data_IF_445878230794
#
_entry.id   IF_445878230794
#
_cell.length_a   1.000
_cell.length_b   1.000
_cell.length_c   1.000
_cell.angle_alpha   90.00
_cell.angle_beta   90.00
_cell.angle_gamma   90.00
#
_symmetry.space_group_name_H-M   'P 1'
#
loop_
_entity.id
_entity.type
_entity.pdbx_description
1 polymer ?
#
# COMPACT_ATOMS: atom_id res chain seq x y z
N UNK A 1 -12.44 -22.06 -17.19
CA UNK A 1 -11.34 -21.82 -16.66
C UNK A 1 -10.20 -23.38 -16.65
N UNK A 2 -9.00 -22.79 -17.24
CA UNK A 2 -8.22 -24.06 -17.10
C UNK A 2 -7.35 -23.53 -16.33
N UNK A 3 -6.14 -25.02 -15.71
CA UNK A 3 -5.54 -24.80 -14.77
C UNK A 3 -3.78 -25.13 -15.13
N UNK A 4 -3.01 -24.62 -14.59
CA UNK A 4 -1.64 -24.71 -15.04
C UNK A 4 -1.00 -25.79 -13.40
N UNK A 5 0.45 -25.95 -13.26
CA UNK A 5 1.08 -25.73 -12.05
C UNK A 5 2.49 -25.36 -12.42
N UNK A 6 3.01 -23.84 -11.60
CA UNK A 6 3.92 -23.44 -11.73
C UNK A 6 4.04 -23.35 -10.06
N UNK A 7 5.19 -23.54 -9.74
CA UNK A 7 5.90 -23.29 -8.42
C UNK A 7 6.28 -21.62 -8.68
N UNK A 8 6.52 -20.96 -7.28
CA UNK A 8 6.94 -19.72 -7.17
C UNK A 8 8.78 -20.05 -7.77
N UNK A 9 8.89 -18.86 -8.63
CA UNK A 9 10.67 -18.79 -8.82
C UNK A 9 11.11 -17.27 -8.42
N UNK A 10 12.30 -17.26 -8.41
CA UNK A 10 12.74 -15.62 -8.21
C UNK A 10 12.77 -14.89 -9.50
N UNK A 11 12.92 -13.81 -9.26
CA UNK A 11 13.03 -12.33 -10.30
C UNK A 11 13.61 -11.46 -9.50
N UNK A 12 14.08 -10.29 -10.20
CA UNK A 12 13.77 -9.09 -10.08
C UNK A 12 12.79 -8.07 -9.81
N UNK A 13 13.15 -7.12 -8.99
CA UNK A 13 11.74 -5.69 -9.15
C UNK A 13 12.32 -4.79 -9.57
N UNK A 14 11.85 -3.86 -10.04
CA UNK A 14 12.43 -2.36 -10.60
C UNK A 14 13.43 -1.86 -10.02
N UNK A 15 13.61 -2.25 -9.17
CA UNK A 15 14.38 -1.88 -8.12
C UNK A 15 15.92 -2.73 -7.94
N UNK A 16 15.91 -3.79 -8.34
CA UNK A 16 16.98 -4.93 -8.61
C UNK A 16 17.08 -5.79 -7.31
N UNK A 17 16.09 -5.52 -6.86
CA UNK A 17 16.30 -6.71 -5.60
C UNK A 17 15.31 -8.22 -5.85
N UNK A 18 15.98 -8.87 -5.87
CA UNK A 18 15.32 -10.55 -5.80
C UNK A 18 14.40 -10.89 -4.92
N UNK A 19 12.56 -11.24 -5.70
CA UNK A 19 11.82 -11.24 -5.37
C UNK A 19 10.63 -12.46 -5.42
N UNK A 20 10.64 -13.33 -4.56
CA UNK A 20 10.01 -14.54 -4.93
C UNK A 20 8.30 -14.22 -5.56
N UNK A 21 8.38 -14.86 -6.98
CA UNK A 21 7.09 -13.96 -7.95
C UNK A 21 6.22 -15.49 -7.94
N UNK A 22 5.40 -15.84 -7.89
CA UNK A 22 3.78 -16.12 -8.35
C UNK A 22 3.51 -15.89 -9.59
N UNK A 23 3.75 -16.71 -10.36
CA UNK A 23 2.67 -16.00 -11.55
C UNK A 23 1.56 -16.57 -11.80
N UNK A 24 0.42 -15.72 -11.37
CA UNK A 24 -0.94 -16.51 -10.55
C UNK A 24 -1.76 -16.89 -11.99
N UNK A 25 -1.98 -16.64 -12.94
CA UNK A 25 -2.81 -16.36 -14.02
C UNK A 25 -3.01 -15.20 -15.22
N UNK A 26 -3.30 -15.97 -16.22
CA UNK A 26 -3.57 -15.20 -17.46
C UNK A 26 -4.85 -15.22 -18.32
N UNK A 27 -5.27 -14.40 -19.26
CA UNK A 27 -6.74 -14.49 -19.99
C UNK A 27 -6.08 -14.93 -21.37
N UNK A 28 -7.19 -15.53 -21.82
CA UNK A 28 -6.67 -16.67 -23.06
C UNK A 28 -7.91 -16.39 -24.07
N UNK A 29 -8.04 -15.33 -24.81
CA UNK A 29 -9.16 -15.05 -25.79
C UNK A 29 -9.67 -16.47 -26.45
N UNK A 30 -11.12 -16.05 -27.03
CA UNK A 30 -12.23 -15.32 -26.77
C UNK A 30 -12.63 -14.89 -24.72
N UNK A 31 -12.20 -16.23 -24.38
CA UNK A 31 -12.73 -16.13 -23.25
C UNK A 31 -12.38 -17.29 -21.99
N UNK A 32 -11.32 -17.78 -21.87
CA UNK A 32 -10.54 -18.67 -21.01
C UNK A 32 -9.53 -18.27 -20.16
N UNK A 33 -9.58 -18.18 -18.91
CA UNK A 33 -8.98 -17.71 -17.87
C UNK A 33 -8.15 -18.85 -17.68
N UNK A 34 -6.49 -18.96 -17.29
CA UNK A 34 -5.70 -19.51 -16.85
C UNK A 34 -5.31 -19.41 -15.42
N UNK A 35 -5.52 -20.59 -14.61
CA UNK A 35 -5.13 -20.16 -13.30
C UNK A 35 -4.08 -21.04 -12.75
N UNK A 36 -3.04 -20.29 -12.02
CA UNK A 36 -2.14 -21.23 -11.20
C UNK A 36 -2.91 -22.45 -10.08
N UNK A 37 -2.77 -23.48 -9.83
CA UNK A 37 -3.55 -24.74 -9.44
C UNK A 37 -2.83 -24.02 -7.74
N UNK A 38 -1.54 -22.98 -7.45
CA UNK A 38 -1.09 -22.50 -6.39
C UNK A 38 -2.36 -21.41 -5.50
N UNK A 39 -3.20 -21.13 -6.34
CA UNK A 39 -4.28 -20.22 -6.46
C UNK A 39 -5.41 -20.55 -5.61
N UNK A 40 -5.51 -22.68 -6.03
CA UNK A 40 -6.58 -23.19 -5.03
C UNK A 40 -6.22 -22.56 -3.25
N UNK A 41 -5.14 -22.83 -2.69
CA UNK A 41 -5.05 -22.91 -1.48
C UNK A 41 -4.81 -20.99 -1.00
N UNK A 42 -5.35 -19.95 -1.99
CA UNK A 42 -5.56 -18.61 -1.81
C UNK A 42 -6.58 -18.27 -2.27
N UNK A 43 -7.63 -18.71 -1.60
CA UNK A 43 -9.20 -18.68 -2.61
C UNK A 43 -9.49 -16.74 -2.40
N UNK A 44 -8.77 -16.51 -1.64
CA UNK A 44 -9.85 -14.60 -1.82
C UNK A 44 -8.79 -13.93 -2.50
N UNK A 45 -7.67 -14.38 -2.88
CA UNK A 45 -6.90 -14.25 -4.25
C UNK A 45 -6.96 -14.52 -5.76
N UNK A 46 -7.61 -15.59 -5.81
CA UNK A 46 -8.05 -16.00 -7.16
C UNK A 46 -9.40 -15.54 -7.38
N UNK A 47 -10.77 -15.18 -6.61
CA UNK A 47 -12.00 -14.43 -6.68
C UNK A 47 -11.28 -12.95 -6.62
N UNK A 48 -10.42 -12.43 -6.55
CA UNK A 48 -9.73 -10.95 -6.95
C UNK A 48 -9.15 -11.21 -8.95
N UNK A 49 -8.53 -11.92 -9.23
CA UNK A 49 -7.89 -12.56 -10.42
C UNK A 49 -8.92 -12.36 -11.46
N UNK A 50 -10.22 -13.60 -11.05
CA UNK A 50 -11.49 -13.80 -11.50
C UNK A 50 -12.69 -12.63 -12.56
N UNK A 51 -12.30 -12.06 -11.38
CA UNK A 51 -13.01 -10.84 -11.00
C UNK A 51 -12.29 -9.51 -11.79
N UNK A 52 -11.18 -9.69 -11.62
CA UNK A 52 -10.44 -8.46 -12.77
C UNK A 52 -10.60 -8.87 -14.53
N UNK A 53 -10.67 -10.74 -14.25
CA UNK A 53 -11.06 -11.05 -15.96
C UNK A 53 -12.15 -10.15 -16.56
N UNK A 54 -12.57 -10.92 -15.50
CA UNK A 54 -14.27 -10.58 -15.54
C UNK A 54 -14.91 -9.05 -16.25
N UNK A 55 -14.03 -8.17 -15.37
CA UNK A 55 -13.89 -6.86 -16.33
C UNK A 55 -13.20 -6.59 -17.14
N UNK A 56 -12.38 -7.54 -17.68
CA UNK A 56 -12.02 -7.46 -18.76
C UNK A 56 -12.55 -7.95 -19.97
N UNK A 57 -13.98 -8.90 -19.67
CA UNK A 57 -14.51 -9.06 -20.76
C UNK A 57 -15.77 -8.82 -20.68
N UNK A 58 -16.17 -7.58 -20.18
CA UNK A 58 -17.18 -6.69 -19.91
C UNK A 58 -16.52 -5.53 -20.85
N UNK A 59 -15.63 -4.80 -19.74
CA UNK A 59 -15.32 -3.32 -20.48
C UNK A 59 -14.70 -3.35 -21.91
N UNK A 60 -14.03 -4.35 -22.35
CA UNK A 60 -12.95 -4.93 -23.54
C UNK A 60 -13.23 -5.90 -24.23
N UNK A 61 -14.68 -6.38 -23.95
CA UNK A 61 -14.59 -7.59 -24.89
C UNK A 61 -13.81 -8.57 -24.91
N UNK A 62 -13.06 -8.98 -23.48
CA UNK A 62 -12.14 -9.79 -23.87
C UNK A 62 -10.92 -10.35 -24.81
N UNK A 63 -10.33 -9.34 -25.54
CA UNK A 63 -9.55 -8.97 -26.95
C UNK A 63 -8.62 -9.52 -26.24
N UNK A 64 -8.12 -9.75 -25.04
CA UNK A 64 -6.75 -10.28 -24.38
C UNK A 64 -5.85 -9.17 -24.06
N UNK A 65 -6.15 -7.97 -24.51
CA UNK A 65 -5.37 -6.60 -24.05
C UNK A 65 -5.24 -6.77 -22.46
N UNK A 66 -4.66 -7.24 -21.95
CA UNK A 66 -4.68 -7.22 -20.43
C UNK A 66 -3.56 -8.30 -19.61
N UNK A 67 -2.87 -7.61 -18.50
CA UNK A 67 -1.96 -7.97 -18.07
C UNK A 67 -1.93 -9.97 -17.11
N UNK A 68 -1.06 -10.10 -17.27
CA UNK A 68 -0.83 -11.48 -16.85
C UNK A 68 -1.07 -10.98 -15.28
N UNK A 69 -1.45 -11.91 -14.06
CA UNK A 69 -1.32 -11.18 -12.79
C UNK A 69 -0.34 -12.15 -12.57
N UNK A 70 0.86 -11.73 -11.86
CA UNK A 70 1.85 -11.83 -10.53
C UNK A 70 1.86 -11.61 -9.91
N UNK A 71 2.61 -11.94 -8.48
CA UNK A 71 2.96 -11.56 -6.81
C UNK A 71 3.88 -11.86 -7.08
N UNK A 72 4.69 -10.63 -6.27
CA UNK A 72 6.23 -10.69 -6.13
C UNK A 72 7.26 -10.21 -7.05
N UNK A 73 6.64 -10.28 -8.23
CA UNK A 73 6.88 -9.72 -9.71
C UNK A 73 6.73 -7.86 -10.13
N UNK A 74 7.45 -7.49 -10.93
CA UNK A 74 7.09 -6.31 -11.54
C UNK A 74 5.52 -5.65 -10.91
N UNK A 75 5.35 -4.13 -10.96
CA UNK A 75 4.23 -3.37 -10.97
C UNK A 75 3.85 -3.54 -12.30
N UNK A 76 2.72 -4.46 -12.38
CA UNK A 76 1.66 -4.43 -13.50
C UNK A 76 1.99 -4.73 -14.60
N UNK A 77 3.46 -5.36 -14.87
CA UNK A 77 4.28 -5.91 -15.63
C UNK A 77 3.67 -7.50 -15.62
N UNK A 78 3.43 -7.96 -16.88
CA UNK A 78 4.13 -9.24 -17.44
C UNK A 78 5.28 -8.73 -18.41
N UNK A 79 5.88 -9.51 -17.97
CA UNK A 79 7.29 -9.47 -19.00
C UNK A 79 6.41 -10.04 -20.25
N UNK A 80 6.54 -9.15 -21.07
CA UNK A 80 6.28 -9.39 -22.25
C UNK A 80 7.97 -9.70 -22.72
N UNK A 81 8.59 -11.12 -22.90
CA UNK A 81 9.32 -11.57 -23.62
C UNK A 81 10.13 -10.58 -24.23
N UNK A 82 9.83 -10.10 -25.31
CA UNK A 82 10.71 -9.47 -26.25
C UNK A 82 10.08 -7.63 -26.18
N UNK A 83 10.37 -6.86 -25.44
CA UNK A 83 10.10 -5.59 -25.19
C UNK A 83 11.16 -5.02 -24.80
N UNK A 84 12.38 -4.85 -25.95
CA UNK A 84 13.53 -4.25 -25.69
C UNK A 84 13.65 -3.15 -23.82
N UNK A 85 14.73 -3.02 -23.55
CA UNK A 85 14.92 -1.93 -22.97
C UNK A 85 14.85 -0.64 -23.26
N UNK A 86 13.92 -0.27 -23.99
CA UNK A 86 13.37 1.46 -24.11
C UNK A 86 13.15 1.95 -23.12
N UNK A 87 14.01 2.84 -22.57
CA UNK A 87 13.60 3.91 -21.27
C UNK A 87 12.57 4.59 -22.09
N UNK A 88 11.26 4.34 -23.03
CA UNK A 88 10.28 5.11 -23.54
C UNK A 88 9.31 4.09 -23.02
N UNK A 89 8.48 4.97 -22.44
CA UNK A 89 6.46 4.43 -22.05
C UNK A 89 6.11 4.18 -23.37
N UNK A 90 6.21 3.03 -23.70
CA UNK A 90 4.80 3.29 -24.97
C UNK A 90 3.75 3.43 -25.14
N UNK A 91 2.43 3.59 -26.13
CA UNK A 91 1.61 3.89 -26.55
C UNK A 91 0.41 2.80 -25.81
N UNK A 92 1.24 1.59 -26.42
CA UNK A 92 0.58 0.22 -25.89
C UNK A 92 0.70 -0.21 -24.33
N UNK A 93 1.88 0.42 -23.33
CA UNK A 93 1.91 0.21 -22.05
C UNK A 93 0.98 1.26 -21.49
N UNK A 94 0.53 2.02 -21.60
CA UNK A 94 0.11 3.16 -21.47
C UNK A 94 -1.40 2.25 -21.63
N UNK A 95 -2.25 1.93 -22.94
CA UNK A 95 -3.26 1.65 -22.99
C UNK A 95 -3.92 0.44 -21.58
N UNK A 96 -2.57 -0.99 -22.04
CA UNK A 96 -2.43 -1.75 -20.83
C UNK A 96 -2.84 -1.40 -19.64
N UNK A 97 -1.93 -0.23 -18.39
CA UNK A 97 -1.82 0.22 -17.71
C UNK A 97 -3.32 0.73 -16.96
N UNK A 98 -3.81 1.61 -18.03
CA UNK A 98 -5.16 2.12 -17.62
C UNK A 98 -6.29 0.72 -17.89
N UNK A 99 -6.32 -0.50 -18.91
CA UNK A 99 -7.16 -1.41 -18.93
C UNK A 99 -7.00 -2.20 -17.60
N UNK A 100 -5.90 -2.13 -17.18
CA UNK A 100 -5.85 -3.44 -15.86
C UNK A 100 -5.94 -1.80 -14.61
N UNK A 101 -6.29 -0.66 -14.77
CA UNK A 101 -6.61 0.13 -13.94
C UNK A 101 -8.02 -0.42 -13.65
N UNK A 102 -9.02 0.14 -15.10
CA UNK A 102 -10.46 -0.62 -15.14
C UNK A 102 -10.82 -1.36 -14.80
N UNK A 103 -10.50 -3.25 -14.88
CA UNK A 103 -10.63 -3.98 -14.44
C UNK A 103 -10.21 -4.57 -13.30
N UNK A 104 -9.35 -3.36 -12.32
CA UNK A 104 -8.72 -3.45 -10.91
C UNK A 104 -9.83 -3.02 -10.42
N UNK A 105 -10.40 -1.56 -10.47
CA UNK A 105 -11.38 -0.63 -10.09
C UNK A 105 -12.61 -1.86 -10.59
N UNK A 106 -13.17 -2.24 -11.36
CA UNK A 106 -14.17 -3.37 -11.53
C UNK A 106 -14.31 -4.53 -10.94
N UNK A 107 -13.19 -4.88 -10.26
CA UNK A 107 -13.03 -6.13 -9.92
C UNK A 107 -13.90 -5.47 -8.27
N UNK A 108 -12.84 -4.84 -7.52
CA UNK A 108 -12.86 -3.82 -6.53
C UNK A 108 -14.90 -4.00 -6.51
N UNK A 109 -15.26 -3.44 -7.48
CA UNK A 109 -16.82 -2.68 -7.36
C UNK A 109 -17.75 -4.08 -7.47
N UNK A 110 -16.96 -5.02 -8.11
CA UNK A 110 -17.80 -6.60 -7.91
C UNK A 110 -17.58 -6.93 -6.51
N UNK A 111 -16.73 -7.42 -6.45
CA UNK A 111 -16.24 -7.95 -4.71
C UNK A 111 -17.12 -7.09 -3.69
N UNK A 112 -16.71 -6.03 -3.82
CA UNK A 112 -17.93 -4.66 -2.67
C UNK A 112 -18.31 -4.22 -3.56
N UNK A 113 -19.98 -4.17 -3.18
CA UNK A 113 -20.66 -3.43 -4.17
C UNK A 113 -20.61 -2.24 -3.07
N UNK A 114 -21.07 -1.16 -3.88
CA UNK A 114 -20.83 0.47 -3.83
C UNK A 114 -21.83 0.42 -2.06
N UNK A 115 -23.19 0.57 -2.07
CA UNK A 115 -24.25 0.65 -1.10
C UNK A 115 -24.39 -0.98 0.08
N UNK A 116 -23.70 -2.11 -0.48
CA UNK A 116 -23.56 -3.06 0.41
C UNK A 116 -22.36 -2.60 1.40
N UNK A 117 -21.29 -2.43 0.80
CA UNK A 117 -19.95 -2.57 1.25
C UNK A 117 -19.87 -0.95 2.21
N UNK A 118 -20.47 -0.62 1.98
CA UNK A 118 -20.79 1.22 3.05
C UNK A 118 -21.08 0.97 4.09
N UNK A 119 -22.00 0.27 4.30
CA UNK A 119 -23.04 -0.61 5.18
C UNK A 119 -22.29 -1.25 6.14
N UNK A 120 -21.51 -2.51 5.24
CA UNK A 120 -20.59 -2.81 5.87
C UNK A 120 -19.37 -1.74 6.78
N UNK A 121 -19.12 -1.68 5.99
CA UNK A 121 -17.24 -0.44 6.45
C UNK A 121 -18.12 0.04 7.93
N UNK A 122 -19.53 1.14 8.24
CA UNK A 122 -20.28 1.54 8.97
C UNK A 122 -20.57 0.51 10.22
N UNK A 123 -20.80 -0.70 10.05
CA UNK A 123 -21.54 -1.54 10.66
C UNK A 123 -19.83 -2.24 11.82
N UNK A 124 -18.59 -2.10 11.07
CA UNK A 124 -17.53 -2.75 11.28
C UNK A 124 -15.92 -1.64 12.10
N UNK A 125 -16.92 -0.42 11.98
CA UNK A 125 -16.11 1.16 12.08
C UNK A 125 -15.08 1.02 11.57
N UNK A 126 -15.03 1.09 10.08
CA UNK A 126 -13.96 0.69 9.27
C UNK A 126 -12.93 -0.21 9.53
N UNK A 127 -13.09 -1.08 11.29
CA UNK A 127 -11.62 -2.15 10.96
C UNK A 127 -11.26 -2.61 10.07
N UNK A 128 -10.09 -2.64 9.56
CA UNK A 128 -9.40 -3.28 8.53
C UNK A 128 -9.10 -4.59 8.97
N UNK A 129 -9.14 -5.59 10.10
CA UNK A 129 -9.44 -6.91 10.14
C UNK A 129 -10.85 -7.34 9.11
N UNK A 130 -11.59 -6.88 9.41
CA UNK A 130 -13.19 -6.96 8.83
C UNK A 130 -13.44 -7.36 7.26
N UNK A 131 -12.16 -7.72 6.35
CA UNK A 131 -11.99 -8.27 5.43
C UNK A 131 -12.02 -9.57 5.61
N UNK A 132 -11.43 -10.22 6.76
CA UNK A 132 -11.90 -11.77 6.76
C UNK A 132 -13.10 -12.40 7.01
N UNK A 133 -14.32 -11.47 7.23
CA UNK A 133 -15.10 -11.93 7.55
C UNK A 133 -16.14 -11.92 6.25
N UNK A 134 -15.97 -11.30 5.15
CA UNK A 134 -16.27 -10.92 3.76
C UNK A 134 -15.29 -12.04 2.82
N UNK A 135 -14.48 -12.70 3.48
CA UNK A 135 -13.46 -13.53 2.46
C UNK A 135 -13.06 -12.73 1.30
N UNK A 136 -12.81 -11.89 1.38
CA UNK A 136 -11.69 -11.06 0.26
C UNK A 136 -9.86 -10.72 0.90
N UNK A 137 -9.40 -9.94 0.54
CA UNK A 137 -7.63 -9.59 0.83
C UNK A 137 -7.85 -8.18 1.37
N UNK A 138 -7.15 -7.98 2.13
CA UNK A 138 -6.85 -6.77 2.66
C UNK A 138 -6.65 -5.89 1.73
N UNK A 139 -5.78 -5.72 0.60
CA UNK A 139 -5.50 -4.40 -0.48
C UNK A 139 -7.18 -4.96 -0.97
N UNK A 140 -7.57 -5.16 -1.39
CA UNK A 140 -9.55 -5.00 -2.03
C UNK A 140 -9.84 -4.42 -1.04
N UNK A 141 -9.91 -4.95 0.00
CA UNK A 141 -10.75 -4.47 0.99
C UNK A 141 -10.20 -2.80 1.36
N UNK A 142 -9.18 -2.55 1.76
CA UNK A 142 -8.75 -1.14 2.47
C UNK A 142 -8.79 -0.07 0.78
N UNK A 143 -8.76 -0.64 -0.44
CA UNK A 143 -8.74 0.13 -1.33
C UNK A 143 -9.62 0.51 -2.12
N UNK A 144 -10.88 -0.67 -1.70
CA UNK A 144 -12.47 -0.01 -1.93
C UNK A 144 -12.99 0.88 -0.97
N UNK A 145 -12.05 1.05 0.57
CA UNK A 145 -12.72 1.68 1.57
C UNK A 145 -12.78 3.03 1.01
N UNK A 146 -11.09 3.81 0.40
CA UNK A 146 -11.08 5.00 0.06
C UNK A 146 -12.54 5.25 -1.05
N UNK A 147 -12.75 4.64 -2.05
CA UNK A 147 -13.94 5.13 -2.62
C UNK A 147 -15.00 4.94 -2.49
N UNK A 148 -15.66 4.12 -1.12
CA UNK A 148 -16.71 4.33 -0.97
C UNK A 148 -17.25 5.14 0.24
N UNK A 149 -16.34 5.01 0.91
CA UNK A 149 -16.43 5.73 2.12
C UNK A 149 -17.14 7.42 1.85
N UNK A 150 -17.92 8.02 2.77
CA UNK A 150 -18.75 9.36 2.45
C UNK A 150 -17.12 9.68 2.74
N UNK A 151 -16.76 10.53 3.31
CA UNK A 151 -15.39 11.20 4.14
C UNK A 151 -14.45 10.68 2.40
N UNK A 152 -14.39 12.19 1.91
CA UNK A 152 -13.45 11.96 0.88
C UNK A 152 -11.96 12.04 0.63
N UNK A 153 -11.72 12.19 2.49
CA UNK A 153 -9.59 12.47 2.14
C UNK A 153 -8.90 11.25 2.76
N UNK A 154 -9.05 10.43 1.99
CA UNK A 154 -8.47 9.42 2.27
C UNK A 154 -7.16 9.07 1.50
N UNK A 155 -6.43 8.48 1.66
CA UNK A 155 -4.80 7.38 1.13
C UNK A 155 -4.37 6.05 1.64
N UNK A 156 -4.83 5.58 0.59
CA UNK A 156 -3.96 3.80 0.58
C UNK A 156 -2.77 4.16 -0.10
N UNK A 157 -1.66 2.86 0.60
CA UNK A 157 -0.42 2.55 0.09
C UNK A 157 0.04 1.16 0.55
N UNK A 158 0.75 0.37 -0.75
CA UNK A 158 1.17 -1.13 -0.93
C UNK A 158 2.68 -1.15 -1.06
N UNK A 159 3.57 -1.33 0.30
CA UNK A 159 4.70 -0.94 0.10
C UNK A 159 5.04 -2.75 0.53
N UNK A 160 6.26 -2.85 -0.35
CA UNK A 160 7.68 -4.01 -0.50
C UNK A 160 9.04 -3.27 0.06
N UNK A 161 9.42 -4.30 1.13
CA UNK A 161 11.06 -4.27 1.32
C UNK A 161 12.06 -3.61 -0.16
N UNK A 162 12.69 -2.90 0.13
CA UNK A 162 13.52 -2.15 1.02
C UNK A 162 12.89 -0.27 1.12
N UNK A 163 11.72 -0.43 0.68
CA UNK A 163 10.43 0.86 0.50
C UNK A 163 9.99 1.57 -0.95
N UNK A 164 9.53 0.35 -1.67
CA UNK A 164 8.58 0.66 -2.68
C UNK A 164 7.53 0.36 -2.86
N UNK A 165 6.90 1.65 -3.61
CA UNK A 165 4.99 1.47 -3.55
C UNK A 165 4.66 0.61 -4.54
N UNK A 166 4.00 -0.24 -4.60
CA UNK A 166 3.57 -0.94 -5.16
C UNK A 166 2.16 -0.52 -5.96
N UNK A 167 1.14 0.35 -4.88
CA UNK A 167 0.15 0.81 -5.39
C UNK A 167 -0.06 1.72 -4.19
N UNK A 168 -0.93 3.29 -4.71
CA UNK A 168 -0.29 4.51 -4.52
C UNK A 168 -2.06 5.25 -4.76
N UNK A 169 -3.07 5.26 -3.50
CA UNK A 169 -4.33 5.72 -3.62
C UNK A 169 -4.42 7.15 -3.35
N UNK A 170 -4.85 8.57 -3.56
CA UNK A 170 -4.95 9.48 -2.84
C UNK A 170 -6.03 10.57 -3.34
N UNK A 171 -6.52 11.05 -2.04
CA UNK A 171 -7.70 12.26 -1.76
C UNK A 171 -7.72 13.27 -0.94
N UNK A 172 -6.56 13.30 -0.08
CA UNK A 172 -6.19 13.92 1.08
C UNK A 172 -5.43 14.75 1.02
N UNK A 173 -4.98 15.39 -0.09
CA UNK A 173 -3.82 16.42 0.11
C UNK A 173 -2.78 16.99 0.39
N UNK A 174 -2.08 14.81 0.74
CA UNK A 174 -0.78 14.75 0.70
C UNK A 174 0.11 15.55 -0.04
N UNK A 175 1.03 16.00 -0.05
CA UNK A 175 1.66 16.71 -0.95
C UNK A 175 2.65 16.12 -1.50
N UNK A 176 2.73 15.92 -2.91
CA UNK A 176 3.98 14.89 -3.35
C UNK A 176 5.46 14.66 -3.14
N UNK A 177 5.80 13.76 -2.48
CA UNK A 177 7.14 13.96 -2.43
C UNK A 177 7.71 13.09 -3.69
N UNK A 178 7.19 12.19 -4.36
CA UNK A 178 6.62 11.25 -5.18
C UNK A 178 6.59 11.54 -6.77
N UNK A 179 7.81 11.38 -7.28
CA UNK A 179 7.62 12.09 -8.99
C UNK A 179 7.79 10.35 -9.75
N UNK A 180 8.14 9.19 -8.54
CA UNK A 180 7.92 8.18 -9.99
C UNK A 180 7.75 7.16 -8.58
N UNK A 181 6.71 5.94 -9.11
CA UNK A 181 6.92 4.77 -7.64
C UNK A 181 7.85 4.11 -7.51
N UNK A 182 9.17 4.28 -8.30
CA UNK A 182 10.17 3.71 -7.80
C UNK A 182 11.41 3.77 -7.01
N UNK A 183 11.77 2.89 -6.33
CA UNK A 183 12.56 2.80 -4.80
C UNK A 183 13.17 4.70 -4.55
N UNK A 184 12.66 5.03 -4.09
CA UNK A 184 13.29 6.74 -3.83
C UNK A 184 14.28 6.48 -2.93
N UNK A 185 15.30 7.40 -2.99
CA UNK A 185 16.09 8.00 -1.90
C UNK A 185 15.41 9.06 -0.99
N UNK A 186 15.56 8.14 -0.23
CA UNK A 186 15.05 9.22 1.38
C UNK A 186 13.30 9.33 1.58
N UNK A 187 12.37 8.34 1.61
CA UNK A 187 11.03 8.50 2.63
C UNK A 187 11.55 8.66 4.05
N UNK A 188 10.63 9.69 4.76
CA UNK A 188 10.63 9.63 6.01
C UNK A 188 10.07 8.66 6.45
N UNK A 189 10.75 8.18 7.50
CA UNK A 189 10.88 6.84 7.90
C UNK A 189 9.96 6.97 9.40
N UNK A 190 9.12 7.82 9.12
CA UNK A 190 8.32 7.60 10.58
C UNK A 190 6.84 7.63 10.27
N UNK A 191 6.60 7.76 8.75
CA UNK A 191 5.48 7.35 8.03
C UNK A 191 4.90 6.07 8.94
N UNK A 192 3.82 5.64 9.40
CA UNK A 192 3.23 4.15 10.00
C UNK A 192 3.65 2.90 9.13
N UNK A 193 3.76 3.23 7.74
CA UNK A 193 3.89 1.92 6.83
C UNK A 193 5.31 1.75 6.69
N UNK A 194 6.48 2.60 6.62
CA UNK A 194 8.31 2.69 7.02
C UNK A 194 8.41 1.99 7.96
N UNK A 195 7.90 2.47 9.23
CA UNK A 195 7.91 1.92 10.44
C UNK A 195 7.17 0.57 10.47
N UNK A 196 6.55 0.26 10.33
CA UNK A 196 6.06 -1.40 9.97
C UNK A 196 6.93 -1.88 9.26
N UNK A 197 7.45 -1.40 8.24
CA UNK A 197 8.17 -2.04 7.14
C UNK A 197 9.52 -2.59 7.63
N UNK A 198 9.94 -1.03 8.31
CA UNK A 198 11.29 -1.55 8.80
C UNK A 198 11.57 -2.21 10.49
N UNK A 199 10.42 -2.85 10.82
CA UNK A 199 10.45 -3.56 12.29
C UNK A 199 9.66 -5.22 11.43
N UNK A 200 10.70 -5.78 11.66
CA UNK A 200 9.84 -6.94 10.78
C UNK A 200 9.20 -7.73 12.07
N UNK A 201 10.35 -7.43 13.31
CA UNK A 201 9.30 -8.16 14.31
C UNK A 201 8.29 -7.45 14.76
N UNK A 202 7.24 -6.31 14.38
CA UNK A 202 5.99 -5.95 14.72
C UNK A 202 4.93 -6.71 13.73
N UNK A 203 4.26 -7.43 14.08
CA UNK A 203 3.19 -7.96 13.50
C UNK A 203 1.92 -7.81 13.64
N UNK A 204 1.06 -6.96 15.26
CA UNK A 204 0.41 -6.52 15.02
C UNK A 204 0.02 -4.86 13.98
N UNK A 205 -0.90 -4.52 14.11
CA UNK A 205 -1.20 -3.47 13.38
C UNK A 205 -0.68 -1.92 13.97
N UNK A 206 -0.14 -1.39 13.64
CA UNK A 206 0.23 0.32 14.09
C UNK A 206 -0.84 1.19 13.27
N UNK A 207 -1.67 1.63 14.66
CA UNK A 207 -2.29 2.92 14.43
C UNK A 207 -1.27 3.65 14.47
N UNK A 208 -1.44 4.73 14.05
CA UNK A 208 -0.43 6.29 13.81
C UNK A 208 -1.05 7.32 13.99
N UNK A 209 -1.71 8.43 14.90
CA UNK A 209 -1.44 9.63 14.32
C UNK A 209 -0.40 10.65 14.29
N UNK A 210 -0.82 11.02 12.76
CA UNK A 210 0.74 11.42 12.47
C UNK A 210 0.48 13.27 11.71
N UNK A 211 1.75 14.25 12.39
CA UNK A 211 1.17 16.02 12.26
C UNK A 211 2.42 15.46 10.97
N UNK A 212 1.98 16.20 9.79
CA UNK A 212 2.61 16.32 8.25
C UNK A 212 3.58 18.04 8.95
N UNK A 213 4.65 18.16 8.55
CA UNK A 213 5.19 19.44 8.67
C UNK A 213 5.52 19.72 7.41
N UNK A 214 5.60 20.93 6.59
CA UNK A 214 6.25 21.13 5.39
C UNK A 214 5.91 22.88 5.54
N UNK A 215 7.32 23.06 5.51
CA UNK A 215 6.97 24.55 5.83
C UNK A 215 6.17 25.29 6.82
N UNK A 216 5.48 26.43 7.00
CA UNK A 216 4.70 26.62 7.43
C UNK A 216 3.42 25.90 7.85
N UNK A 217 3.13 24.85 6.87
CA UNK A 217 1.88 23.85 6.55
C UNK A 217 1.93 22.98 7.40
N UNK A 218 1.04 22.37 8.10
CA UNK A 218 0.67 21.57 8.98
C UNK A 218 -0.65 20.31 8.56
N UNK A 219 -0.34 19.42 8.53
CA UNK A 219 -1.49 18.47 8.35
C UNK A 219 -1.30 17.32 9.43
N UNK A 220 -3.04 17.23 10.24
CA UNK A 220 -3.13 16.06 10.93
C UNK A 220 -3.69 14.72 10.16
N UNK A 221 -2.79 13.95 10.25
CA UNK A 221 -3.48 12.62 9.87
C UNK A 221 -3.90 10.88 10.81
N UNK A 222 -4.65 10.43 10.57
CA UNK A 222 -4.72 9.32 11.47
C UNK A 222 -4.10 8.29 10.19
N UNK A 223 -3.69 6.61 10.55
CA UNK A 223 -3.16 5.46 9.48
C UNK A 223 -3.40 4.55 10.05
N UNK A 224 -3.65 3.33 9.49
CA UNK A 224 -3.42 2.11 10.17
C UNK A 224 -2.64 1.17 9.27
N UNK A 225 -1.77 0.78 9.27
CA UNK A 225 -0.77 0.16 8.82
C UNK A 225 -0.81 -1.46 9.25
N UNK A 226 -0.96 -2.65 7.95
CA UNK A 226 -0.73 -3.79 8.90
C UNK A 226 0.37 -4.78 7.47
N UNK A 227 1.07 -5.76 8.48
CA UNK A 227 1.95 -6.37 7.72
C UNK A 227 1.07 -7.64 7.41
N UNK A 228 1.19 -8.14 5.96
CA UNK A 228 0.90 -9.28 5.37
C UNK A 228 1.62 -9.80 4.57
N UNK A 229 1.51 -11.33 4.51
CA UNK A 229 2.12 -12.19 3.05
C UNK A 229 1.24 -11.92 1.74
N UNK A 230 1.98 -11.97 0.80
CA UNK A 230 1.56 -12.16 -0.38
C UNK A 230 1.42 -14.13 -0.59
N UNK A 231 0.59 -14.18 -2.14
CA UNK A 231 0.65 -15.68 -2.48
C UNK A 231 2.18 -16.06 -3.01
N UNK A 232 2.76 -15.34 -3.03
CA UNK A 232 4.31 -15.96 -3.07
C UNK A 232 5.09 -16.27 -1.91
N UNK A 233 4.51 -16.00 -0.94
CA UNK A 233 4.75 -15.95 0.75
C UNK A 233 6.05 -14.25 0.99
N UNK A 234 5.78 -13.34 -0.11
CA UNK A 234 7.00 -11.72 0.21
C UNK A 234 5.99 -11.57 1.83
N UNK A 235 6.72 -10.85 2.46
CA UNK A 235 6.12 -9.79 3.52
C UNK A 235 6.18 -8.23 2.74
N UNK A 236 5.15 -8.01 2.75
CA UNK A 236 4.52 -6.27 2.94
C UNK A 236 4.06 -5.91 3.22
N UNK A 237 3.87 -4.09 3.15
CA UNK A 237 2.56 -3.51 4.45
C UNK A 237 1.80 -2.79 3.30
N UNK A 238 0.65 -3.21 4.00
CA UNK A 238 -0.58 -2.27 3.49
C UNK A 238 -1.07 -0.89 4.55
N UNK A 239 -1.51 0.14 4.20
CA UNK A 239 -1.43 1.32 4.92
C UNK A 239 -2.62 1.65 3.96
N UNK A 240 -3.80 1.94 5.10
CA UNK A 240 -4.84 2.89 4.68
C UNK A 240 -4.69 4.46 5.91
N UNK A 241 -5.08 5.85 5.35
CA UNK A 241 -5.55 6.56 5.88
C UNK A 241 -6.14 7.35 5.48
N UNK A 242 -6.17 8.79 6.97
CA UNK A 242 -7.57 9.88 6.78
C UNK A 242 -6.94 11.46 7.12
N UNK A 243 -7.01 11.98 5.97
CA UNK A 243 -7.01 13.73 6.93
C UNK A 243 -7.72 13.83 7.52
N UNK A 244 -7.45 14.45 8.82
CA UNK A 244 -8.40 14.55 10.10
C UNK A 244 -8.93 16.36 9.66
N UNK A 245 -7.51 16.90 9.09
CA UNK A 245 -8.20 18.81 9.00
C UNK A 245 -10.10 18.98 8.49
N UNK A 246 -10.21 18.42 7.44
CA UNK A 246 -11.38 18.87 7.03
C UNK A 246 -12.59 18.23 8.06
N UNK A 247 -12.11 17.37 8.72
CA UNK A 247 -13.47 16.85 9.40
C UNK A 247 -13.37 17.49 10.83
N UNK A 248 -12.27 18.17 11.51
CA UNK A 248 -11.54 18.92 12.51
C UNK A 248 -12.64 20.31 12.07
N UNK A 249 -12.58 20.79 11.22
CA UNK A 249 -13.02 22.10 10.91
C UNK A 249 -14.68 22.01 10.73
N UNK A 250 -15.05 21.17 10.02
CA UNK A 250 -16.25 20.62 9.93
C UNK A 250 -17.34 21.15 11.79
N UNK A 251 -16.32 20.14 12.90
CA UNK A 251 -16.76 20.14 14.17
C UNK A 251 -16.61 21.91 14.68
N UNK A 252 -15.85 23.01 14.57
CA UNK A 252 -15.48 24.35 14.68
C UNK A 252 -14.37 23.80 15.39
N UNK A 253 -14.03 22.67 15.67
CA UNK A 253 -12.16 22.88 16.12
C UNK A 253 -11.30 23.44 15.32
N UNK A 254 -10.39 24.37 16.47
CA UNK A 254 -9.55 25.11 15.97
C UNK A 254 -8.23 24.10 15.90
N UNK A 255 -8.39 23.58 14.48
CA UNK A 255 -7.53 22.45 13.40
C UNK A 255 -6.33 22.89 13.83
N UNK A 256 -5.52 24.35 13.56
CA UNK A 256 -4.38 25.04 13.90
C UNK A 256 -3.64 24.85 15.16
N UNK A 257 -4.75 25.81 16.00
CA UNK A 257 -4.45 25.58 17.43
C UNK A 257 -3.89 23.83 17.86
N UNK A 258 -5.14 22.94 17.59
CA UNK A 258 -4.31 21.76 17.48
C UNK A 258 -3.32 20.71 17.39
N UNK A 259 -3.04 21.82 16.03
CA UNK A 259 -1.62 20.70 15.33
C UNK A 259 -0.51 21.60 16.13
N UNK A 260 -0.46 22.86 16.69
CA UNK A 260 0.58 23.60 17.54
C UNK A 260 0.83 22.64 18.60
N UNK A 261 -0.78 22.19 19.24
CA UNK A 261 -0.19 21.58 20.84
C UNK A 261 0.35 20.34 20.40
N UNK A 262 -0.28 19.44 19.29
CA UNK A 262 0.54 18.24 19.28
C UNK A 262 1.73 18.75 19.02
N UNK A 263 2.72 19.82 17.96
CA UNK A 263 3.92 19.14 17.82
C UNK A 263 4.70 19.80 18.88
N UNK A 264 4.38 20.68 19.84
CA UNK A 264 4.70 21.15 21.20
C UNK A 264 5.29 20.19 22.07
N UNK A 265 3.92 19.17 22.24
CA UNK A 265 3.55 17.84 23.12
C UNK A 265 4.74 16.88 22.51
N UNK A 266 4.84 16.64 21.25
CA UNK A 266 5.61 15.99 20.43
C UNK A 266 7.08 16.29 20.76
N UNK A 267 7.43 17.83 21.21
CA UNK A 267 8.91 17.89 21.45
C UNK A 267 9.11 18.11 23.02
N UNK A 268 8.42 18.81 23.68
CA UNK A 268 8.40 18.57 25.12
C UNK A 268 8.05 17.25 25.93
N UNK A 269 7.66 15.89 25.34
CA UNK A 269 7.14 15.02 26.51
C UNK A 269 7.88 13.91 26.01
N UNK A 270 8.23 13.28 27.01
CA UNK A 270 8.78 11.68 26.35
C UNK A 270 7.74 11.33 25.47
N UNK A 271 8.27 9.84 24.99
CA UNK A 271 7.23 8.92 23.95
C UNK A 271 6.18 8.03 25.32
N UNK A 272 6.38 7.70 26.10
CA UNK A 272 5.59 7.15 26.97
C UNK A 272 4.65 7.99 27.62
N UNK A 273 4.85 9.60 27.46
CA UNK A 273 3.80 10.46 28.03
C UNK A 273 2.58 10.30 27.67
N UNK A 274 1.04 10.68 28.57
CA UNK A 274 0.04 10.28 27.82
C UNK A 274 -0.57 11.38 27.35
N UNK A 275 -1.36 11.13 26.15
CA UNK A 275 -1.54 12.45 25.10
C UNK A 275 -2.45 13.56 25.92
N UNK A 276 -2.52 14.49 26.22
CA UNK A 276 -3.57 15.30 26.56
C UNK A 276 -4.20 15.47 26.36
N UNK A 277 -5.65 15.98 27.23
CA UNK A 277 -7.26 15.82 26.91
C UNK A 277 -7.61 16.44 25.90
N UNK A 278 -7.32 17.87 25.97
CA UNK A 278 -6.56 18.84 24.75
C UNK A 278 -6.77 18.27 23.11
N UNK A 279 -5.86 17.20 23.17
CA UNK A 279 -5.70 16.29 21.58
C UNK A 279 -6.31 15.80 21.53
N UNK A 280 -6.83 14.60 22.85
CA UNK A 280 -7.55 13.53 22.85
C UNK A 280 -9.18 13.83 22.48
N UNK A 281 -9.59 14.52 23.11
CA UNK A 281 -10.55 14.65 22.66
C UNK A 281 -11.45 15.37 21.41
N UNK A 282 -10.55 16.23 20.91
CA UNK A 282 -11.05 16.57 19.27
C UNK A 282 -11.08 15.39 17.81
N UNK A 283 -10.05 14.63 18.77
CA UNK A 283 -9.62 13.21 17.78
C UNK A 283 -10.40 12.23 18.16
N UNK A 284 -11.15 11.62 19.52
CA UNK A 284 -12.40 10.92 19.43
C UNK A 284 -13.64 11.04 19.14
N UNK A 285 -13.71 12.72 18.95
CA UNK A 285 -15.14 13.30 18.63
C UNK A 285 -15.10 13.09 16.92
N UNK A 286 -13.94 13.39 16.32
CA UNK A 286 -14.29 13.15 14.71
C UNK A 286 -14.27 11.46 14.71
N UNK A 287 -13.23 10.83 15.53
CA UNK A 287 -13.67 8.90 15.24
C UNK A 287 -14.97 8.61 15.12
N UNK A 288 -15.40 9.32 16.39
CA UNK A 288 -17.23 8.83 16.60
C UNK A 288 -17.97 9.00 14.97
N UNK A 289 -17.82 10.82 14.89
CA UNK A 289 -18.60 11.17 13.59
C UNK A 289 -18.16 10.59 12.02
N UNK A 290 -17.29 10.08 12.07
CA UNK A 290 -16.36 9.67 10.79
C UNK A 290 -16.91 7.73 10.87
N UNK A 291 -17.39 7.31 12.17
CA UNK A 291 -17.53 6.27 12.49
C UNK A 291 -15.86 5.21 12.34
N UNK A 292 -14.82 5.40 12.62
CA UNK A 292 -13.89 4.75 11.71
C UNK A 292 -12.61 4.60 13.20
N UNK A 293 -12.75 3.36 13.65
CA UNK A 293 -11.94 2.79 15.18
C UNK A 293 -10.87 3.64 15.28
N UNK A 294 -9.87 2.99 14.12
CA UNK A 294 -8.41 3.33 14.35
C UNK A 294 -7.99 4.78 14.44
N UNK A 295 -8.59 5.71 14.15
CA UNK A 295 -8.25 6.76 14.41
C UNK A 295 -8.88 7.50 16.20
N UNK A 296 -9.17 6.40 16.96
CA UNK A 296 -9.27 6.54 18.37
C UNK A 296 -8.45 6.17 18.71
N UNK A 297 -7.85 4.85 18.03
CA UNK A 297 -6.94 3.73 18.41
C UNK A 297 -5.72 4.35 18.29
N UNK A 298 -5.26 5.29 17.28
CA UNK A 298 -4.22 6.10 16.98
C UNK A 298 -3.53 6.97 18.03
N UNK A 299 -4.70 7.34 19.47
CA UNK A 299 -4.29 8.05 20.28
C UNK A 299 -3.50 6.86 21.75
N UNK A 300 -3.56 6.07 21.40
CA UNK A 300 -2.46 4.87 22.27
C UNK A 300 -1.35 5.04 22.10
N UNK A 301 -0.91 5.92 20.64
CA UNK A 301 0.74 5.76 20.68
C UNK A 301 0.84 6.98 20.32
N UNK A 302 2.01 7.53 21.27
CA UNK A 302 2.84 8.96 20.95
C UNK A 302 2.32 9.75 19.52
N UNK A 303 2.07 10.59 19.05
CA UNK A 303 1.44 11.44 17.79
C UNK A 303 3.26 11.07 17.08
N UNK A 304 3.30 11.24 15.81
CA UNK A 304 4.61 11.30 14.92
C UNK A 304 4.48 12.08 14.43
N UNK A 305 5.47 12.92 14.10
CA UNK A 305 5.91 13.93 12.97
C UNK A 305 6.63 13.63 11.69
N UNK A 306 6.01 13.46 10.89
CA UNK A 306 6.30 12.99 9.90
C UNK A 306 6.74 14.15 8.83
N UNK A 307 7.36 14.25 7.15
CA UNK A 307 7.68 14.91 6.30
C UNK A 307 7.09 14.38 5.13
N UNK A 308 7.18 15.17 4.09
CA UNK A 308 7.18 14.38 2.65
C UNK A 308 8.45 14.09 2.22
N UNK A 309 9.38 15.17 2.63
CA UNK A 309 10.74 14.80 2.74
C UNK A 309 12.12 14.50 3.24
N UNK A 310 12.54 13.65 3.83
CA UNK A 310 13.64 13.65 5.38
C UNK A 310 14.40 14.63 5.27
N UNK A 311 14.90 14.98 3.63
CA UNK A 311 15.53 16.58 3.80
C UNK A 311 15.00 17.95 4.37
N UNK A 312 13.63 17.73 4.15
CA UNK A 312 13.17 18.77 4.89
C UNK A 312 12.34 18.32 6.49
N UNK A 313 13.02 17.35 6.99
CA UNK A 313 12.43 17.15 8.62
C UNK A 313 12.49 18.06 9.26
N UNK A 314 11.82 18.52 10.26
CA UNK A 314 11.69 19.47 11.09
C UNK A 314 12.13 18.97 12.54
N UNK A 315 12.89 17.95 12.58
CA UNK A 315 13.52 17.63 13.34
C UNK A 315 15.22 18.06 13.34
N UNK A 316 15.49 18.55 14.65
CA UNK A 316 17.03 18.46 14.94
C UNK A 316 17.73 17.62 14.82
N UNK A 317 17.67 15.89 14.82
CA UNK A 317 17.79 15.11 14.16
C UNK A 317 17.19 14.36 12.88
N UNK A 318 17.57 14.93 11.63
CA UNK A 318 17.22 13.88 10.41
C UNK A 318 16.91 12.55 11.22
N UNK A 319 15.55 12.18 10.41
CA UNK A 319 15.16 10.72 10.15
C UNK A 319 16.39 9.89 9.70
N UNK A 320 17.19 9.09 10.06
CA UNK A 320 18.53 8.39 9.80
C UNK A 320 17.97 8.01 7.88
N UNK A 321 18.63 8.85 7.38
CA UNK A 321 19.30 8.50 6.11
C UNK A 321 19.98 7.34 5.78
N UNK A 322 20.65 6.15 6.61
CA UNK A 322 21.25 5.18 6.45
C UNK A 322 20.33 3.96 5.86
N UNK A 323 20.01 4.01 4.55
CA UNK A 323 19.64 2.51 4.01
C UNK A 323 21.08 1.37 4.63
N UNK A 324 20.90 0.39 5.76
CA UNK A 324 22.03 -0.46 5.49
C UNK A 324 21.87 -1.08 3.83
N UNK A 325 22.36 -0.47 3.43
CA UNK A 325 23.03 -1.71 2.28
C UNK A 325 23.08 -2.94 2.98
N UNK A 326 22.39 -3.95 2.96
CA UNK A 326 23.28 -5.11 2.73
C UNK A 326 23.92 -4.97 1.85
N UNK A 327 25.08 -5.23 2.02
CA UNK A 327 26.26 -5.88 0.82
C UNK A 327 25.52 -6.40 0.08
N UNK A 328 26.01 -6.22 -1.66
CA UNK A 328 25.64 -7.04 -2.66
C UNK A 328 25.98 -8.24 -2.12
N UNK A 329 25.60 -9.73 -2.16
CA UNK A 329 26.23 -10.15 -2.08
C UNK A 329 25.76 -10.99 -3.40
N UNK A 330 26.52 -10.82 -4.52
CA UNK A 330 26.70 -11.23 -5.97
C UNK A 330 27.09 -12.80 -5.67
N UNK A 331 26.03 -13.70 -5.22
CA UNK A 331 26.21 -14.89 -5.57
C UNK A 331 26.66 -15.52 -7.22
N UNK A 332 26.58 -14.27 -8.08
CA UNK A 332 26.10 -14.93 -9.36
C UNK A 332 28.02 -14.92 -10.02
N UNK A 333 28.47 -14.41 -9.68
CA UNK A 333 29.98 -13.87 -9.87
C UNK A 333 30.81 -14.69 -9.52
N UNK A 334 30.43 -15.65 -7.79
CA UNK A 334 31.43 -16.65 -7.77
C UNK A 334 30.68 -18.22 -8.44
N UNK A 335 29.39 -18.13 -8.49
CA UNK A 335 29.51 -19.33 -9.53
C UNK A 335 29.73 -19.62 -10.51
N UNK A 336 29.75 -18.27 -11.14
CA UNK A 336 30.22 -17.74 -13.10
C UNK A 336 31.91 -18.26 -12.19
N UNK A 337 32.55 -17.84 -11.61
CA UNK A 337 34.16 -18.32 -11.63
C UNK A 337 34.54 -19.93 -11.24
N UNK A 338 33.44 -20.50 -10.14
CA UNK A 338 33.81 -21.89 -9.42
C UNK A 338 33.24 -22.84 -11.19
N UNK A 339 32.15 -22.51 -12.01
CA UNK A 339 32.14 -23.16 -13.08
C UNK A 339 33.03 -23.05 -14.15
N UNK A 340 34.02 -21.65 -14.04
CA UNK A 340 35.10 -21.70 -15.04
C UNK A 340 36.40 -22.15 -14.68
N UNK A 341 36.46 -22.72 -13.42
CA UNK A 341 37.75 -23.46 -12.58
C UNK A 341 37.23 -25.09 -12.91
N UNK A 342 36.55 -25.47 -12.99
CA UNK A 342 35.85 -26.84 -13.20
C UNK A 342 36.02 -26.99 -14.65
N UNK A 343 36.16 -26.30 -15.57
CA UNK A 343 36.12 -26.29 -17.22
C UNK A 343 37.75 -26.37 -17.52
N UNK A 344 38.72 -26.25 -16.52
CA UNK A 344 39.85 -26.46 -16.71
C UNK A 344 40.24 -27.91 -16.18
#
# INVERSE_FOLDING_TARGET
VKYFDRPPFVTENDSGYEIRTLFRSFFEPPNTVVLNRQLEHEPRRMKYDLSAYLGHKVLHNGDGLVSSHATGGELGGSPQPDSQTDDKVSQSDILNAWRNFECSFFAGALLCPRQPFRHYLAREAHNINAFEKIDITAGVYMRRMTCVSPYKHWHYFDAFQPGFLRAVYRGNGIPMPWGNMRMWVDPCRQWAVFRLLDKPQMQKPLNQLSLLISGEYMRLYSCVSQRIKDAAKNSHVVSTGIDLIPALNAQGVDSSGLCEEIRDFYFSADQGSPIPNSIQEPIKLVSKILNISWVADGLENHPQIICPRSNSCPKNTHCENKPRSRKKVSWLNEIKQEILTELE
#
